data_IF_040786226121
#
_entry.id   IF_040786226121
#
_cell.length_a   1.000
_cell.length_b   1.000
_cell.length_c   1.000
_cell.angle_alpha   90.00
_cell.angle_beta   90.00
_cell.angle_gamma   90.00
#
_symmetry.space_group_name_H-M   'P 1'
#
loop_
_entity.id
_entity.type
_entity.pdbx_description
1 polymer ?
#
# COMPACT_ATOMS: atom_id res chain seq x y z
N UNK A 1 14.23 12.96 -11.82
CA UNK A 1 15.01 11.55 -11.04
C UNK A 1 15.82 11.75 -10.17
N UNK A 2 15.57 11.42 -9.06
CA UNK A 2 16.39 11.61 -7.78
C UNK A 2 17.78 10.87 -7.89
N UNK A 3 19.14 11.27 -7.01
CA UNK A 3 20.31 10.07 -7.01
C UNK A 3 19.97 9.16 -6.83
N UNK A 4 19.22 8.34 -5.87
CA UNK A 4 18.91 7.14 -5.40
C UNK A 4 17.89 6.69 -6.51
N UNK A 5 17.59 7.18 -7.76
CA UNK A 5 16.97 6.15 -8.49
C UNK A 5 17.68 6.36 -9.81
N UNK A 6 18.77 7.00 -9.31
CA UNK A 6 20.02 6.97 -11.12
C UNK A 6 20.71 5.76 -10.63
N UNK A 7 20.90 5.55 -8.85
CA UNK A 7 21.91 4.74 -8.56
C UNK A 7 20.81 3.32 -8.55
N UNK A 8 19.71 3.32 -8.44
CA UNK A 8 19.19 2.10 -8.08
C UNK A 8 18.75 1.52 -10.16
N UNK A 9 18.73 2.42 -10.74
CA UNK A 9 18.80 2.18 -11.86
C UNK A 9 20.34 1.52 -12.46
N UNK A 10 21.16 1.96 -12.29
CA UNK A 10 22.55 1.78 -12.43
C UNK A 10 22.91 0.20 -12.07
N UNK A 11 22.37 -0.05 -10.98
CA UNK A 11 22.37 -1.62 -10.32
C UNK A 11 21.47 -2.42 -10.84
N UNK A 12 20.77 -1.90 -11.38
CA UNK A 12 19.56 -2.80 -12.26
C UNK A 12 20.15 -3.44 -13.17
N UNK A 13 20.50 -2.14 -14.09
CA UNK A 13 21.50 -2.77 -15.49
C UNK A 13 22.62 -3.31 -15.49
N UNK A 14 23.44 -3.51 -14.23
CA UNK A 14 24.49 -4.75 -13.94
C UNK A 14 24.41 -5.56 -13.42
N UNK A 15 23.09 -5.72 -13.01
CA UNK A 15 22.39 -7.14 -13.26
C UNK A 15 21.97 -7.70 -14.15
N UNK A 16 21.39 -6.66 -15.00
CA UNK A 16 20.99 -7.33 -16.63
C UNK A 16 22.16 -7.91 -17.01
N UNK A 17 23.39 -7.25 -16.40
CA UNK A 17 24.54 -7.38 -18.34
C UNK A 17 25.13 -9.06 -17.45
N UNK A 18 24.82 -8.83 -16.41
CA UNK A 18 25.15 -10.33 -15.06
C UNK A 18 24.36 -11.74 -15.80
N UNK A 19 23.09 -11.67 -15.87
CA UNK A 19 22.30 -12.20 -16.49
C UNK A 19 22.34 -12.77 -17.88
N UNK A 20 23.06 -11.75 -18.93
CA UNK A 20 23.07 -12.10 -20.12
C UNK A 20 24.74 -13.00 -20.08
N UNK A 21 25.48 -13.04 -19.08
CA UNK A 21 26.72 -13.25 -19.27
C UNK A 21 26.37 -15.22 -18.74
N UNK A 22 24.79 -15.06 -17.94
CA UNK A 22 24.38 -16.10 -17.70
C UNK A 22 24.13 -17.09 -18.83
N UNK A 23 23.63 -16.87 -19.90
CA UNK A 23 23.78 -16.79 -21.41
C UNK A 23 24.57 -17.49 -22.15
N UNK A 24 25.89 -16.74 -22.27
CA UNK A 24 27.29 -16.36 -22.55
C UNK A 24 27.56 -17.95 -21.89
N UNK A 25 27.48 -18.03 -20.77
CA UNK A 25 28.25 -19.10 -19.67
C UNK A 25 27.67 -20.69 -19.66
N UNK A 26 26.49 -20.79 -20.97
CA UNK A 26 26.38 -22.25 -22.09
C UNK A 26 27.66 -22.83 -22.93
N UNK A 27 29.00 -21.44 -22.77
CA UNK A 27 29.97 -21.79 -23.76
C UNK A 27 31.09 -21.08 -23.29
N UNK A 28 31.18 -20.90 -22.00
CA UNK A 28 32.80 -20.45 -21.38
C UNK A 28 32.59 -20.80 -19.45
N UNK A 29 34.09 -20.70 -19.06
CA UNK A 29 34.17 -21.17 -17.72
C UNK A 29 33.75 -19.68 -16.64
N UNK A 30 33.39 -19.78 -15.36
CA UNK A 30 32.98 -18.52 -14.61
C UNK A 30 33.64 -17.54 -14.06
N UNK A 31 33.81 -16.40 -14.05
CA UNK A 31 34.62 -15.41 -13.39
C UNK A 31 34.20 -15.28 -11.99
N UNK A 32 34.52 -14.66 -11.05
CA UNK A 32 34.56 -14.56 -9.52
C UNK A 32 33.75 -13.02 -9.37
N UNK A 33 32.51 -12.89 -8.55
CA UNK A 33 31.86 -11.98 -8.06
C UNK A 33 32.86 -10.64 -7.35
N UNK A 34 32.72 -9.28 -7.90
CA UNK A 34 32.47 -8.52 -6.33
C UNK A 34 31.13 -8.51 -5.84
N UNK A 35 31.10 -8.52 -4.96
CA UNK A 35 30.05 -8.41 -4.13
C UNK A 35 29.33 -6.78 -3.64
N UNK A 36 28.84 -6.41 -4.47
CA UNK A 36 28.43 -4.75 -4.25
C UNK A 36 27.86 -5.20 -2.81
N UNK A 37 28.37 -3.90 -1.99
CA UNK A 37 28.41 -3.84 -0.86
C UNK A 37 27.46 -2.24 -0.24
N UNK A 38 26.18 -3.26 -0.49
CA UNK A 38 24.96 -2.24 0.04
C UNK A 38 23.64 -3.05 -0.53
N UNK A 39 23.05 -3.08 0.59
CA UNK A 39 21.56 -3.24 0.06
C UNK A 39 20.91 -2.50 0.33
N UNK A 40 20.74 -1.95 -1.01
CA UNK A 40 19.34 -0.42 -1.73
C UNK A 40 19.00 -0.21 -3.02
N UNK A 41 19.19 -1.42 -3.62
CA UNK A 41 18.74 -1.61 -4.92
C UNK A 41 17.11 -2.10 -4.45
N UNK A 42 16.25 -1.88 -5.38
CA UNK A 42 14.82 -1.94 -5.23
C UNK A 42 14.96 -3.74 -5.63
N UNK A 43 15.47 -4.05 -6.69
CA UNK A 43 15.60 -5.72 -6.74
C UNK A 43 15.77 -6.18 -5.29
N UNK A 44 16.83 -5.58 -4.72
CA UNK A 44 17.34 -6.53 -2.98
C UNK A 44 16.60 -6.05 -1.51
N UNK A 45 15.59 -5.16 -2.21
CA UNK A 45 14.81 -4.66 -0.91
C UNK A 45 13.17 -5.93 -1.79
N UNK A 46 13.14 -5.88 -2.12
CA UNK A 46 11.81 -6.57 -2.93
C UNK A 46 12.07 -8.24 -2.50
N UNK A 47 13.97 -8.82 -2.75
CA UNK A 47 14.02 -10.28 -2.51
C UNK A 47 13.84 -10.42 -1.02
N UNK A 48 14.33 -9.14 -0.06
CA UNK A 48 14.33 -9.44 1.15
C UNK A 48 12.67 -9.73 1.20
N UNK A 49 11.91 -8.32 0.87
CA UNK A 49 10.46 -7.78 1.42
C UNK A 49 9.54 -9.96 1.43
N UNK A 50 9.81 -10.48 -0.14
CA UNK A 50 9.07 -11.58 -0.66
C UNK A 50 9.79 -13.18 -0.31
N UNK A 51 11.45 -12.90 0.33
CA UNK A 51 11.98 -14.15 0.95
C UNK A 51 12.03 -14.79 -0.53
N UNK A 52 12.51 -14.15 -1.83
CA UNK A 52 12.55 -14.85 -2.67
C UNK A 52 14.10 -15.59 -2.54
N UNK A 53 14.20 -16.63 -3.02
CA UNK A 53 14.98 -17.78 -3.26
C UNK A 53 16.28 -17.08 -4.35
N UNK A 54 17.20 -17.42 -4.57
CA UNK A 54 17.81 -16.78 -5.35
C UNK A 54 17.81 -17.37 -7.30
N UNK A 55 17.16 -18.72 -7.34
CA UNK A 55 16.76 -19.01 -8.42
C UNK A 55 15.39 -18.04 -8.60
N UNK A 56 14.50 -18.03 -7.82
CA UNK A 56 13.27 -16.66 -7.98
C UNK A 56 13.70 -15.37 -8.57
N UNK A 57 14.80 -14.75 -7.83
CA UNK A 57 15.33 -13.51 -8.20
C UNK A 57 16.05 -13.78 -9.63
N UNK A 58 16.09 -14.77 -10.40
CA UNK A 58 16.68 -15.09 -11.73
C UNK A 58 15.35 -15.41 -12.56
N UNK A 59 14.78 -15.68 -12.30
CA UNK A 59 13.35 -16.21 -13.17
C UNK A 59 13.17 -14.14 -13.07
N UNK A 60 12.91 -13.39 -12.05
CA UNK A 60 12.25 -11.95 -11.69
C UNK A 60 13.27 -10.90 -12.89
N UNK A 61 14.27 -11.30 -12.64
CA UNK A 61 14.80 -10.69 -13.40
C UNK A 61 15.32 -10.94 -14.84
N UNK A 62 15.37 -12.70 -15.03
CA UNK A 62 15.38 -12.80 -17.44
C UNK A 62 14.09 -12.03 -17.40
N UNK A 63 12.65 -11.87 -16.25
CA UNK A 63 11.57 -11.39 -16.99
C UNK A 63 11.31 -9.96 -17.05
N UNK A 64 12.16 -9.48 -16.27
CA UNK A 64 12.71 -8.11 -16.06
C UNK A 64 13.68 -7.09 -17.86
N UNK A 65 14.73 -8.18 -17.96
CA UNK A 65 15.12 -8.24 -19.29
C UNK A 65 14.27 -7.85 -20.25
N UNK A 66 13.75 -8.77 -20.20
CA UNK A 66 12.56 -8.90 -21.41
C UNK A 66 12.16 -7.70 -21.67
N UNK A 67 11.47 -6.81 -20.75
CA UNK A 67 10.61 -5.66 -20.61
C UNK A 67 11.77 -4.53 -20.80
N UNK A 68 12.74 -4.40 -19.98
CA UNK A 68 13.73 -3.61 -20.57
C UNK A 68 14.55 -3.08 -21.58
N UNK A 69 15.00 -4.55 -21.78
CA UNK A 69 15.65 -4.50 -23.09
C UNK A 69 15.97 -5.49 -24.47
N UNK A 70 14.20 -5.79 -24.26
CA UNK A 70 13.68 -6.59 -25.41
C UNK A 70 14.28 -6.99 -26.36
N UNK A 71 14.85 -6.22 -27.66
CA UNK A 71 15.99 -6.49 -28.63
C UNK A 71 16.68 -7.52 -28.01
N UNK A 72 17.66 -7.40 -27.11
CA UNK A 72 18.80 -8.55 -26.34
C UNK A 72 17.88 -9.69 -25.73
N UNK A 73 17.29 -9.61 -24.76
CA UNK A 73 16.79 -10.72 -24.24
C UNK A 73 16.08 -11.65 -25.41
N UNK A 74 15.27 -11.38 -26.33
CA UNK A 74 14.49 -12.13 -27.09
C UNK A 74 15.25 -12.93 -28.07
N UNK A 75 17.10 -12.19 -28.30
CA UNK A 75 17.75 -12.85 -29.37
C UNK A 75 18.18 -13.81 -28.31
N UNK A 76 18.53 -13.67 -27.22
CA UNK A 76 19.37 -15.12 -26.15
C UNK A 76 18.32 -15.72 -25.92
N UNK A 77 16.94 -15.35 -25.52
CA UNK A 77 15.61 -16.62 -25.06
C UNK A 77 16.01 -17.63 -26.36
N UNK A 78 15.87 -16.99 -27.75
CA UNK A 78 15.52 -17.62 -28.46
C UNK A 78 16.80 -18.58 -29.01
N UNK A 79 18.17 -17.87 -29.11
CA UNK A 79 19.19 -18.87 -29.37
C UNK A 79 18.77 -19.90 -28.35
N UNK A 80 18.95 -19.61 -26.65
CA UNK A 80 19.05 -20.74 -25.77
C UNK A 80 18.21 -21.73 -25.92
N UNK A 81 16.70 -21.71 -26.46
CA UNK A 81 16.12 -21.73 -26.43
C UNK A 81 15.72 -23.02 -27.59
N UNK A 82 16.80 -22.34 -28.99
CA UNK A 82 17.25 -23.73 -29.98
C UNK A 82 16.05 -23.23 -31.45
N UNK A 83 15.21 -22.57 -30.78
CA UNK A 83 13.72 -22.18 -31.69
C UNK A 83 13.74 -20.31 -31.78
N UNK A 84 13.69 -19.69 -33.25
CA UNK A 84 13.80 -18.45 -33.24
C UNK A 84 12.15 -17.63 -33.45
N UNK A 85 11.52 -18.78 -32.83
CA UNK A 85 10.24 -17.94 -32.87
C UNK A 85 9.73 -17.92 -31.06
N UNK A 86 10.22 -18.95 -30.30
CA UNK A 86 11.15 -18.55 -28.88
C UNK A 86 11.38 -17.60 -28.29
N UNK A 87 11.16 -16.32 -28.74
CA UNK A 87 11.95 -15.06 -28.19
C UNK A 87 11.47 -14.44 -26.95
N UNK A 88 10.95 -15.20 -26.02
CA UNK A 88 10.42 -15.21 -24.50
C UNK A 88 10.85 -16.15 -23.90
N UNK A 89 11.13 -15.97 -22.63
CA UNK A 89 11.05 -16.37 -20.94
C UNK A 89 9.87 -17.50 -20.97
N UNK A 90 10.62 -18.64 -20.67
CA UNK A 90 9.74 -19.92 -20.04
C UNK A 90 9.75 -20.36 -18.82
N UNK A 91 9.19 -21.38 -17.91
CA UNK A 91 9.86 -21.88 -16.46
C UNK A 91 11.05 -22.85 -17.21
N UNK A 92 11.03 -23.77 -18.42
CA UNK A 92 11.72 -24.49 -18.92
C UNK A 92 12.86 -23.91 -18.80
N UNK A 93 13.15 -22.81 -19.96
CA UNK A 93 14.41 -21.86 -19.51
C UNK A 93 14.65 -21.43 -18.75
N UNK A 94 14.22 -20.92 -17.85
CA UNK A 94 14.62 -20.79 -16.48
C UNK A 94 15.22 -22.26 -15.68
N UNK A 95 14.34 -22.97 -15.78
CA UNK A 95 14.92 -24.12 -15.09
C UNK A 95 16.35 -24.91 -15.94
N UNK A 96 16.42 -24.53 -17.28
CA UNK A 96 17.38 -24.87 -18.09
C UNK A 96 18.89 -24.21 -17.66
N UNK A 97 18.58 -22.80 -17.43
CA UNK A 97 19.81 -21.71 -16.96
C UNK A 97 20.06 -21.36 -15.96
N UNK A 98 19.45 -21.70 -14.99
CA UNK A 98 19.10 -21.48 -13.27
C UNK A 98 19.31 -22.86 -12.36
N UNK A 99 18.90 -24.10 -13.00
CA UNK A 99 18.42 -24.42 -11.65
C UNK A 99 19.82 -25.58 -11.72
N UNK A 100 20.10 -25.92 -10.67
CA UNK A 100 20.91 -26.63 -10.15
C UNK A 100 20.52 -28.15 -9.94
N UNK A 101 19.53 -28.47 -8.78
CA UNK A 101 18.33 -29.41 -8.78
C UNK A 101 18.06 -29.10 -7.53
N UNK A 102 16.77 -28.96 -7.39
CA UNK A 102 15.39 -28.84 -6.32
C UNK A 102 14.34 -27.84 -6.73
N UNK A 103 14.51 -27.43 -7.52
CA UNK A 103 13.51 -25.82 -7.31
C UNK A 103 12.20 -26.10 -8.61
N UNK A 104 11.70 -27.46 -7.88
CA UNK A 104 10.71 -27.37 -8.79
C UNK A 104 9.45 -26.50 -7.63
N UNK A 105 9.71 -26.70 -7.14
CA UNK A 105 8.98 -25.99 -5.62
C UNK A 105 8.86 -24.45 -6.15
N UNK A 106 9.70 -23.52 -6.36
CA UNK A 106 9.37 -22.37 -7.07
C UNK A 106 8.77 -22.28 -7.67
N UNK A 107 8.10 -22.86 -8.45
CA UNK A 107 7.25 -22.75 -9.61
C UNK A 107 5.42 -23.17 -9.30
N UNK A 108 5.68 -23.90 -7.98
CA UNK A 108 3.91 -23.71 -7.21
C UNK A 108 3.20 -22.60 -7.02
N UNK A 109 2.24 -22.52 -7.28
CA UNK A 109 1.18 -21.73 -6.74
C UNK A 109 1.27 -20.69 -5.64
N UNK A 110 1.67 -21.56 -4.64
CA UNK A 110 1.93 -20.96 -3.31
C UNK A 110 3.52 -20.16 -3.05
N UNK A 111 3.92 -20.82 -3.98
CA UNK A 111 5.73 -20.08 -3.91
C UNK A 111 5.56 -18.39 -4.50
N UNK A 112 6.60 -17.86 -3.70
CA UNK A 112 6.63 -16.29 -4.18
C UNK A 112 6.33 -15.62 -5.33
N UNK A 113 6.51 -16.10 -6.46
CA UNK A 113 7.10 -15.57 -8.03
C UNK A 113 4.75 -15.46 -8.56
N UNK A 114 4.37 -16.82 -7.90
CA UNK A 114 2.95 -16.50 -8.35
C UNK A 114 2.46 -16.20 -7.24
N UNK A 115 2.48 -16.50 -5.73
CA UNK A 115 1.52 -16.42 -5.08
C UNK A 115 1.18 -15.09 -4.97
N UNK A 116 2.66 -14.03 -4.83
CA UNK A 116 2.26 -12.52 -4.91
C UNK A 116 2.56 -11.81 -6.29
N UNK A 117 1.82 -12.75 -7.43
CA UNK A 117 1.85 -12.12 -8.81
C UNK A 117 3.44 -10.78 -9.22
N UNK A 118 4.10 -11.63 -8.86
CA UNK A 118 5.46 -10.86 -9.33
C UNK A 118 5.98 -11.48 -10.64
N UNK A 119 5.41 -12.32 -11.41
CA UNK A 119 5.56 -12.83 -12.82
C UNK A 119 3.80 -13.13 -13.26
N UNK A 120 3.45 -13.03 -14.50
CA UNK A 120 2.40 -13.16 -15.03
C UNK A 120 2.93 -14.70 -15.82
N UNK A 121 2.20 -15.73 -16.27
CA UNK A 121 1.90 -16.95 -16.50
C UNK A 121 1.24 -16.88 -17.55
N UNK A 122 1.49 -16.87 -19.18
CA UNK A 122 0.44 -17.28 -20.12
C UNK A 122 -0.06 -18.34 -20.20
N UNK A 123 -1.26 -18.23 -20.33
CA UNK A 123 -2.50 -19.45 -21.11
C UNK A 123 -1.51 -20.24 -22.24
N UNK A 124 -1.09 -21.79 -21.75
CA UNK A 124 -0.21 -22.72 -22.97
C UNK A 124 -0.83 -24.01 -22.50
N UNK A 125 -0.33 -25.11 -23.24
CA UNK A 125 -0.99 -26.51 -23.34
C UNK A 125 -0.05 -26.78 -22.25
N UNK A 126 1.18 -26.35 -21.57
CA UNK A 126 1.90 -26.85 -21.10
C UNK A 126 2.41 -25.57 -20.21
N UNK A 127 2.47 -25.84 -18.63
CA UNK A 127 3.31 -24.84 -18.01
C UNK A 127 4.24 -24.36 -18.17
N UNK A 128 5.23 -25.42 -18.33
CA UNK A 128 6.59 -25.24 -18.39
C UNK A 128 7.05 -24.94 -19.74
N UNK A 129 6.17 -24.10 -20.69
CA UNK A 129 6.30 -24.03 -22.27
C UNK A 129 5.24 -22.77 -21.91
N UNK A 130 4.92 -22.27 -21.21
CA UNK A 130 3.90 -21.09 -21.19
C UNK A 130 5.24 -19.83 -20.72
N UNK A 131 4.51 -18.74 -21.92
CA UNK A 131 5.45 -17.73 -21.45
C UNK A 131 5.51 -17.28 -20.49
N UNK A 132 6.51 -16.37 -19.65
CA UNK A 132 5.89 -15.92 -18.09
C UNK A 132 6.41 -14.37 -18.37
N UNK A 133 6.30 -13.40 -18.03
CA UNK A 133 6.51 -12.12 -17.40
C UNK A 133 6.43 -11.28 -16.66
N UNK A 134 7.22 -10.40 -16.30
CA UNK A 134 7.04 -9.80 -14.99
C UNK A 134 5.85 -8.92 -14.89
N UNK A 135 5.14 -8.70 -13.92
CA UNK A 135 4.17 -8.05 -13.38
C UNK A 135 4.30 -6.49 -13.37
N UNK A 136 3.54 -5.80 -14.26
CA UNK A 136 3.91 -4.46 -14.46
C UNK A 136 3.87 -3.71 -13.45
N UNK A 137 3.06 -3.69 -12.21
CA UNK A 137 3.73 -2.95 -11.16
C UNK A 137 4.77 -3.45 -10.47
N UNK A 138 5.56 -4.74 -10.63
CA UNK A 138 6.56 -4.70 -9.77
C UNK A 138 7.73 -4.06 -10.49
N UNK A 139 7.62 -4.15 -12.10
CA UNK A 139 8.58 -3.63 -13.69
C UNK A 139 8.69 -2.34 -12.74
N UNK A 140 7.49 -1.48 -12.73
CA UNK A 140 7.54 0.26 -11.98
C UNK A 140 8.31 0.00 -10.88
N UNK A 141 8.11 -0.60 -9.71
CA UNK A 141 8.82 -1.14 -8.60
C UNK A 141 10.40 -1.21 -8.82
N UNK A 142 10.62 -1.80 -9.93
CA UNK A 142 11.97 -2.47 -9.93
C UNK A 142 12.42 -0.99 -11.12
N UNK A 143 12.37 -0.28 -11.49
CA UNK A 143 12.25 0.80 -12.22
C UNK A 143 12.46 1.97 -10.96
N UNK A 144 12.39 2.29 -10.12
CA UNK A 144 11.81 2.85 -8.66
C UNK A 144 10.82 4.12 -8.99
N UNK A 145 9.95 3.82 -9.53
CA UNK A 145 8.47 4.32 -9.48
C UNK A 145 7.80 4.04 -8.10
N UNK A 146 7.20 4.76 -7.46
CA UNK A 146 6.05 4.64 -6.61
C UNK A 146 4.81 4.59 -6.81
N UNK A 147 4.05 4.00 -6.57
CA UNK A 147 2.33 3.80 -6.84
C UNK A 147 1.85 3.00 -6.46
N UNK A 148 0.15 2.73 -6.72
CA UNK A 148 -0.18 1.80 -6.52
C UNK A 148 -0.56 0.23 -7.57
N UNK A 149 -0.79 -0.56 -7.29
CA UNK A 149 -1.53 -1.49 -8.36
C UNK A 149 -2.33 -0.95 -9.16
N UNK A 150 -2.20 -1.03 -10.46
CA UNK A 150 -3.51 -0.10 -11.01
C UNK A 150 -4.91 -0.90 -11.14
N UNK A 151 -4.99 -2.31 -10.88
CA UNK A 151 -6.50 -3.22 -10.48
C UNK A 151 -7.05 -2.92 -9.15
N UNK A 152 -6.05 -1.97 -8.49
CA UNK A 152 -6.40 -1.42 -6.88
C UNK A 152 -6.83 -0.36 -6.96
N UNK A 153 -6.20 0.53 -7.65
CA UNK A 153 -5.94 2.27 -7.84
C UNK A 153 -7.45 2.74 -7.66
N UNK A 154 -8.37 1.85 -8.43
CA UNK A 154 -9.67 2.64 -8.44
C UNK A 154 -10.25 2.52 -7.10
N UNK A 155 -10.05 1.67 -6.11
CA UNK A 155 -10.85 0.95 -5.28
C UNK A 155 -10.01 1.76 -3.81
N UNK A 156 -8.94 2.04 -4.03
CA UNK A 156 -8.16 2.10 -3.08
C UNK A 156 -7.68 4.08 -3.36
N UNK A 157 -7.51 4.73 -2.40
CA UNK A 157 -7.51 6.44 -2.62
C UNK A 157 -6.36 6.75 -1.89
N UNK A 158 -5.52 7.30 -1.78
CA UNK A 158 -4.29 8.14 -1.08
C UNK A 158 -5.00 9.13 -0.17
N UNK A 159 -4.22 9.22 1.09
CA UNK A 159 -5.13 10.43 1.87
C UNK A 159 -3.69 11.25 2.32
N UNK A 160 -3.75 12.59 2.38
CA UNK A 160 -2.69 13.05 2.26
C UNK A 160 -2.73 14.53 2.97
N UNK A 161 -3.89 14.61 3.12
CA UNK A 161 -4.47 15.65 3.92
C UNK A 161 -4.52 15.77 5.44
N UNK A 162 -3.60 16.55 6.06
CA UNK A 162 -3.98 16.08 7.63
C UNK A 162 -4.30 17.95 8.14
N UNK A 163 -5.74 17.75 8.18
CA UNK A 163 -6.29 19.39 8.81
C UNK A 163 -5.50 19.35 10.15
N UNK A 164 -5.62 20.88 10.71
CA UNK A 164 -5.42 20.93 11.83
C UNK A 164 -6.40 20.49 13.04
N UNK A 165 -5.58 19.34 14.05
CA UNK A 165 -6.39 18.46 15.04
C UNK A 165 -6.63 19.80 16.60
N UNK A 166 -7.51 19.56 16.68
CA UNK A 166 -7.97 20.02 18.21
C UNK A 166 -6.48 19.08 19.48
N UNK A 167 -6.19 19.26 20.40
CA UNK A 167 -5.02 18.38 21.31
C UNK A 167 -5.78 17.52 21.67
N UNK A 168 -7.01 17.26 22.31
CA UNK A 168 -7.34 16.21 22.42
C UNK A 168 -7.19 14.79 21.05
N UNK A 169 -7.45 15.19 20.00
CA UNK A 169 -7.48 14.84 18.78
C UNK A 169 -5.84 14.37 18.47
N UNK A 170 -5.03 15.72 18.76
CA UNK A 170 -3.66 15.28 18.37
C UNK A 170 -3.25 14.48 19.29
N UNK A 171 -3.41 14.15 20.44
CA UNK A 171 -3.03 13.35 21.24
C UNK A 171 -3.09 11.70 21.39
N UNK A 172 -4.81 11.49 20.71
CA UNK A 172 -5.23 10.00 20.15
C UNK A 172 -4.16 9.84 18.54
N UNK A 173 -3.90 10.63 18.10
CA UNK A 173 -2.87 10.19 16.68
C UNK A 173 -1.18 9.97 17.24
N UNK A 174 -1.04 11.13 18.16
CA UNK A 174 0.64 10.32 18.45
C UNK A 174 0.07 8.81 19.31
N UNK A 175 -0.87 8.68 20.01
CA UNK A 175 -1.19 6.99 20.22
C UNK A 175 -1.23 6.18 19.48
N UNK A 176 -1.83 6.48 18.22
CA UNK A 176 -1.70 5.97 17.28
C UNK A 176 -0.56 5.19 16.36
N UNK A 177 -0.09 7.00 16.52
CA UNK A 177 0.95 6.48 15.44
C UNK A 177 2.29 5.63 16.18
N UNK A 178 2.44 6.14 17.55
CA UNK A 178 2.98 4.40 18.34
C UNK A 178 2.49 3.55 18.18
N UNK A 179 1.53 3.11 18.24
CA UNK A 179 1.15 1.85 17.92
C UNK A 179 1.10 1.25 16.78
N UNK A 180 0.79 2.09 15.76
CA UNK A 180 1.40 1.49 14.08
C UNK A 180 2.72 1.17 14.30
N UNK A 181 3.71 2.06 14.83
CA UNK A 181 5.26 1.48 14.85
C UNK A 181 5.68 0.70 15.48
N UNK A 182 4.97 0.49 16.83
CA UNK A 182 6.06 -0.75 18.24
C UNK A 182 5.08 -1.84 17.51
N UNK A 183 3.96 -2.17 16.76
CA UNK A 183 2.72 -3.32 16.85
C UNK A 183 2.84 -3.40 15.17
N UNK A 184 3.42 -3.80 14.44
CA UNK A 184 3.54 -4.41 12.84
C UNK A 184 2.36 -5.10 12.96
N UNK A 185 1.23 -4.60 11.79
CA UNK A 185 0.18 -5.78 11.68
C UNK A 185 -0.75 -5.61 12.44
N UNK A 186 -1.14 -4.50 13.35
CA UNK A 186 -2.01 -4.17 14.22
C UNK A 186 -3.29 -3.57 13.25
N UNK A 187 -4.57 -4.39 14.54
CA UNK A 187 -5.99 -3.79 13.51
C UNK A 187 -6.70 -2.61 14.28
N UNK A 188 -6.54 -1.68 14.38
CA UNK A 188 -7.13 -0.33 14.91
C UNK A 188 -8.48 0.00 14.73
N UNK A 189 -9.38 0.61 15.55
CA UNK A 189 -10.79 0.68 15.60
C UNK A 189 -10.91 2.17 16.16
N UNK A 190 -11.27 3.49 14.90
CA UNK A 190 -11.64 4.54 15.35
C UNK A 190 -12.59 4.57 15.10
N UNK A 191 -13.91 4.93 16.74
CA UNK A 191 -15.09 4.14 17.16
C UNK A 191 -15.81 6.32 17.26
N UNK A 192 -16.52 6.58 16.76
CA UNK A 192 -17.07 7.80 17.35
C UNK A 192 -18.02 8.62 16.21
N UNK A 193 -19.30 9.22 15.92
CA UNK A 193 -20.05 9.94 15.63
C UNK A 193 -19.16 10.75 13.81
N UNK A 194 -18.25 11.71 14.28
CA UNK A 194 -17.43 12.17 13.34
C UNK A 194 -16.54 11.88 12.46
N UNK A 195 -16.82 11.20 11.45
CA UNK A 195 -16.26 10.23 10.24
C UNK A 195 -14.73 11.67 9.96
N UNK A 196 -14.98 12.71 10.13
CA UNK A 196 -14.03 13.38 9.61
C UNK A 196 -12.94 13.92 10.07
N UNK A 197 -13.21 14.02 11.51
CA UNK A 197 -12.19 13.97 12.85
C UNK A 197 -11.59 12.13 12.91
N UNK A 198 -11.85 11.72 12.52
CA UNK A 198 -11.95 10.33 12.55
C UNK A 198 -10.82 9.93 11.46
N UNK A 199 -11.17 10.05 10.57
CA UNK A 199 -10.06 10.55 8.76
C UNK A 199 -8.72 11.61 9.49
N UNK A 200 -8.81 12.35 10.15
CA UNK A 200 -7.59 13.73 10.12
C UNK A 200 -6.98 12.92 11.21
N UNK A 201 -7.63 12.01 11.83
CA UNK A 201 -6.56 11.38 13.17
C UNK A 201 -5.54 10.48 12.55
N UNK A 202 -6.19 9.47 11.59
CA UNK A 202 -5.84 8.88 11.34
C UNK A 202 -5.06 9.16 9.98
N UNK A 203 -5.35 10.37 9.16
CA UNK A 203 -4.30 10.56 8.72
C UNK A 203 -2.59 11.10 9.43
N UNK A 204 -3.19 11.94 10.41
CA UNK A 204 -2.07 12.75 11.47
C UNK A 204 -1.35 12.10 12.15
N UNK A 205 -1.73 10.81 12.67
CA UNK A 205 -0.90 9.23 13.09
C UNK A 205 -0.02 8.67 12.14
N UNK A 206 -0.24 8.78 10.71
CA UNK A 206 0.15 8.07 9.70
C UNK A 206 1.70 8.86 9.01
N UNK A 207 1.40 10.20 9.02
CA UNK A 207 2.53 11.52 8.58
C UNK A 207 3.49 11.43 9.95
N UNK A 208 2.78 10.80 10.98
CA UNK A 208 3.84 11.41 12.50
C UNK A 208 5.00 10.09 12.75
N UNK A 209 3.81 8.81 11.74
CA UNK A 209 4.50 7.02 11.36
C UNK A 209 5.72 7.33 10.48
N UNK A 210 5.68 8.50 9.46
CA UNK A 210 6.22 8.15 8.20
C UNK A 210 5.66 6.89 7.48
N UNK A 211 4.17 6.56 7.54
CA UNK A 211 3.72 5.49 6.96
C UNK A 211 2.13 6.07 5.84
N UNK A 212 2.56 5.97 4.61
CA UNK A 212 1.76 6.39 3.77
C UNK A 212 0.03 5.91 3.85
N UNK A 213 -0.59 6.50 4.18
CA UNK A 213 -1.86 5.93 4.15
C UNK A 213 -3.31 6.26 3.10
N UNK A 214 -3.80 5.01 3.31
CA UNK A 214 -5.31 4.79 1.85
C UNK A 214 -6.37 4.68 2.40
N UNK A 215 -6.95 4.98 1.94
CA UNK A 215 -8.69 4.65 2.08
C UNK A 215 -9.17 3.74 0.91
N UNK A 216 -9.86 2.74 1.77
CA UNK A 216 -11.02 1.79 0.80
C UNK A 216 -12.59 1.91 1.62
N UNK A 217 -13.37 2.69 1.02
CA UNK A 217 -14.99 2.45 1.10
C UNK A 217 -15.11 1.18 1.39
N UNK A 218 -15.78 0.41 2.65
CA UNK A 218 -16.14 -0.76 2.96
C UNK A 218 -17.54 -1.18 2.07
N UNK A 219 -17.98 -0.25 1.10
CA UNK A 219 -19.26 -0.10 0.31
C UNK A 219 -18.40 -0.74 -0.93
N UNK A 220 -17.53 -0.51 -1.42
CA UNK A 220 -16.35 -0.68 -2.53
C UNK A 220 -15.66 -2.53 -2.63
N UNK A 221 -15.79 -3.03 -0.92
CA UNK A 221 -15.55 -3.95 -1.26
C UNK A 221 -16.38 -5.75 -2.01
N UNK A 222 -15.45 -6.20 -2.69
CA UNK A 222 -16.27 -7.00 -3.58
C UNK A 222 -16.67 -8.35 -2.80
N UNK A 223 -18.21 -8.08 -3.67
CA UNK A 223 -18.67 -9.78 -2.52
C UNK A 223 -18.48 -11.00 -3.50
N UNK A 224 -18.29 -11.26 -4.57
CA UNK A 224 -17.45 -12.41 -5.08
C UNK A 224 -15.77 -12.74 -4.67
N UNK A 225 -16.03 -14.19 -3.49
CA UNK A 225 -15.09 -13.89 -2.71
C UNK A 225 -13.57 -14.39 -4.01
N UNK A 226 -13.45 -14.71 -4.86
CA UNK A 226 -12.11 -14.91 -5.56
C UNK A 226 -11.68 -13.05 -6.43
N UNK A 227 -12.69 -12.39 -6.05
CA UNK A 227 -12.05 -10.74 -6.32
C UNK A 227 -11.76 -9.92 -4.95
N UNK A 228 -12.91 -10.89 -4.31
CA UNK A 228 -12.04 -10.04 -2.34
C UNK A 228 -10.70 -10.86 -2.26
N UNK A 229 -10.26 -12.18 -2.46
CA UNK A 229 -8.70 -12.98 -2.16
C UNK A 229 -7.65 -12.12 -3.22
N UNK A 230 -8.26 -11.80 -4.06
CA UNK A 230 -7.37 -11.09 -5.20
C UNK A 230 -6.87 -9.57 -4.65
N UNK A 231 -8.22 -8.69 -4.33
CA UNK A 231 -8.14 -7.51 -3.60
C UNK A 231 -7.09 -7.55 -2.19
N UNK A 232 -7.30 -8.33 -1.58
CA UNK A 232 -6.31 -8.85 -0.35
C UNK A 232 -5.26 -9.28 -0.56
N UNK A 233 -4.85 -10.02 -1.83
CA UNK A 233 -3.45 -10.01 -2.06
C UNK A 233 -2.65 -8.94 -2.53
N UNK A 234 -3.20 -8.48 -3.45
CA UNK A 234 -2.77 -7.26 -4.05
C UNK A 234 -2.08 -6.18 -3.54
N UNK A 235 -3.14 -6.09 -2.22
CA UNK A 235 -2.93 -4.87 -0.81
C UNK A 235 -1.95 -5.50 -0.27
N UNK A 236 -1.99 -6.56 0.52
CA UNK A 236 -0.72 -7.05 1.31
C UNK A 236 1.23 -6.97 0.30
N UNK A 237 0.81 -7.09 -1.41
CA UNK A 237 1.72 -7.68 -1.77
C UNK A 237 2.04 -5.89 -1.69
N UNK A 238 1.53 -4.60 -2.29
CA UNK A 238 1.82 -2.98 -1.42
C UNK A 238 2.33 -2.58 -0.23
N UNK A 239 1.70 -3.32 0.63
CA UNK A 239 2.13 -3.21 2.49
C UNK A 239 3.59 -3.97 2.25
N UNK A 240 3.59 -4.93 1.71
CA UNK A 240 5.43 -5.64 1.51
C UNK A 240 6.14 -4.63 0.78
N UNK A 241 5.72 -3.92 -0.30
CA UNK A 241 6.52 -3.21 -1.22
C UNK A 241 6.87 -1.76 -0.64
N UNK A 242 6.03 -1.50 0.02
CA UNK A 242 5.98 0.49 0.44
C UNK A 242 5.57 0.49 1.83
N UNK A 243 5.70 -0.27 2.86
CA UNK A 243 5.07 0.05 4.24
C UNK A 243 3.69 0.67 4.40
N UNK A 244 2.51 0.46 3.60
CA UNK A 244 1.37 1.13 3.65
C UNK A 244 0.40 0.96 5.11
N UNK A 245 -0.53 1.87 5.29
CA UNK A 245 -1.29 1.64 6.03
C UNK A 245 -2.98 1.72 4.99
N UNK A 246 -3.58 0.94 5.67
CA UNK A 246 -5.25 0.75 5.09
C UNK A 246 -6.01 1.19 6.10
N UNK A 247 -6.99 2.34 5.97
CA UNK A 247 -7.75 2.87 6.30
C UNK A 247 -9.42 2.11 5.42
N UNK A 248 -10.09 1.51 6.45
CA UNK A 248 -11.78 0.84 5.61
C UNK A 248 -12.34 1.55 6.63
N UNK A 249 -13.45 1.88 5.34
CA UNK A 249 -14.24 3.33 6.12
C UNK A 249 -15.75 2.48 6.12
N UNK A 250 -16.14 2.23 7.60
CA UNK A 250 -17.09 1.43 7.48
C UNK A 250 -18.86 2.22 7.82
N UNK A 251 -18.04 3.73 7.69
CA UNK A 251 -19.18 4.89 8.54
C UNK A 251 -20.85 4.87 7.75
N UNK A 252 -20.78 4.63 6.46
CA UNK A 252 -21.64 4.27 5.59
C UNK A 252 -22.33 2.90 5.46
N UNK A 253 -21.99 1.60 6.50
CA UNK A 253 -22.68 0.39 6.20
C UNK A 253 -23.29 0.02 7.50
N UNK A 254 -24.36 0.26 7.14
CA UNK A 254 -25.58 -0.56 8.01
C UNK A 254 -25.25 -2.01 8.28
N UNK A 255 -25.11 -2.77 9.76
CA UNK A 255 -24.05 -3.71 10.56
C UNK A 255 -24.92 -4.92 9.46
N UNK A 256 -25.87 -4.89 8.99
CA UNK A 256 -26.73 -6.05 8.73
C UNK A 256 -26.23 -6.48 7.13
N UNK A 257 -26.04 -5.80 6.25
CA UNK A 257 -25.46 -5.75 4.97
C UNK A 257 -24.43 -6.55 4.41
N UNK A 258 -23.41 -5.93 5.08
CA UNK A 258 -22.18 -6.47 4.56
C UNK A 258 -20.89 -6.89 5.49
N UNK A 259 -21.97 -6.96 7.22
CA UNK A 259 -20.88 -7.56 8.10
C UNK A 259 -20.13 -9.02 7.83
N UNK A 260 -20.72 -10.11 7.37
CA UNK A 260 -19.81 -10.98 7.11
C UNK A 260 -18.77 -10.80 6.02
N UNK A 261 -18.58 -10.16 5.05
CA UNK A 261 -18.07 -9.99 3.98
C UNK A 261 -16.17 -8.95 4.72
N UNK A 262 -16.76 -8.40 5.51
CA UNK A 262 -16.05 -6.85 6.34
C UNK A 262 -15.29 -7.88 7.70
N UNK A 263 -15.82 -8.95 8.06
CA UNK A 263 -15.47 -9.64 9.48
C UNK A 263 -14.19 -10.56 8.35
N UNK A 264 -14.54 -11.32 7.31
CA UNK A 264 -13.99 -11.93 6.83
C UNK A 264 -12.54 -11.30 6.25
N UNK A 265 -12.94 -9.91 5.54
CA UNK A 265 -11.76 -9.23 4.97
C UNK A 265 -10.77 -8.69 6.09
N UNK A 266 -11.43 -8.46 7.37
CA UNK A 266 -10.55 -8.18 8.26
C UNK A 266 -9.55 -9.40 8.65
N UNK A 267 -10.12 -10.47 9.24
CA UNK A 267 -9.50 -11.71 9.45
C UNK A 267 -8.67 -12.52 8.23
N UNK A 268 -8.66 -12.33 7.12
CA UNK A 268 -7.82 -12.67 6.13
C UNK A 268 -6.81 -11.68 5.93
N UNK A 269 -6.98 -10.67 6.50
CA UNK A 269 -5.53 -9.64 6.20
C UNK A 269 -4.47 -9.53 7.20
N UNK A 270 -3.59 -9.70 6.90
CA UNK A 270 -1.90 -9.94 7.67
C UNK A 270 -1.24 -8.45 8.09
N UNK A 271 -1.77 -7.27 7.55
CA UNK A 271 -1.58 -5.70 7.27
C UNK A 271 -1.97 -4.83 8.51
N UNK A 272 -1.11 -3.73 8.60
CA UNK A 272 -1.57 -2.77 9.84
C UNK A 272 -3.37 -2.37 8.89
N UNK A 273 -3.95 -2.08 9.56
CA UNK A 273 -5.06 -1.86 9.61
C UNK A 273 -6.21 -0.91 10.31
N UNK A 274 -6.67 0.21 9.98
CA UNK A 274 -7.31 1.27 10.69
C UNK A 274 -9.10 0.99 10.33
N UNK A 275 -10.43 0.95 10.91
CA UNK A 275 -11.07 0.60 10.69
C UNK A 275 -12.03 1.89 11.37
N UNK A 276 -12.79 2.58 10.63
CA UNK A 276 -13.51 3.77 10.89
C UNK A 276 -14.77 3.27 11.25
N UNK A 277 -15.69 3.23 12.25
CA UNK A 277 -17.09 2.97 12.51
C UNK A 277 -17.65 4.20 13.74
N UNK A 278 -19.05 4.18 13.39
CA UNK A 278 -19.97 4.79 14.05
C UNK A 278 -19.77 4.21 15.49
N UNK A 279 -20.19 3.11 15.31
CA UNK A 279 -20.01 2.28 17.07
C UNK A 279 -19.09 1.26 17.26
N UNK A 280 -18.84 0.75 18.51
CA UNK A 280 -17.96 -0.27 18.27
C UNK A 280 -18.32 -1.80 17.69
N UNK A 281 -17.49 -2.17 16.60
CA UNK A 281 -17.66 -3.12 15.69
C UNK A 281 -16.97 -3.74 16.57
N UNK A 282 -17.50 -5.78 17.06
CA UNK A 282 -17.10 -6.53 17.44
C UNK A 282 -16.47 -7.49 16.43
N UNK A 283 -15.27 -8.39 16.83
CA UNK A 283 -14.93 -9.13 15.78
C UNK A 283 -14.23 -10.16 16.06
N UNK A 284 -14.89 -11.51 16.84
CA UNK A 284 -14.51 -12.29 17.81
C UNK A 284 -13.56 -13.10 17.26
N UNK A 285 -12.48 -13.32 16.35
CA UNK A 285 -11.69 -13.75 15.93
C UNK A 285 -10.09 -12.69 15.72
N UNK A 286 -10.44 -11.57 15.89
CA UNK A 286 -9.32 -10.59 15.62
C UNK A 286 -9.51 -9.84 16.74
N UNK A 287 -8.14 -9.60 17.55
CA UNK A 287 -8.09 -8.67 18.65
C UNK A 287 -7.86 -7.26 18.14
N UNK A 288 -8.47 -6.55 18.11
CA UNK A 288 -8.32 -5.25 17.84
C UNK A 288 -8.51 -3.92 19.09
N UNK A 289 -7.73 -3.24 18.59
CA UNK A 289 -7.35 -2.09 19.64
C UNK A 289 -8.21 -0.70 19.69
N UNK A 290 -9.44 -0.60 20.00
CA UNK A 290 -9.91 0.48 20.22
C UNK A 290 -9.94 2.04 20.90
N UNK A 291 -9.96 3.19 19.64
CA UNK A 291 -9.62 4.21 20.30
C UNK A 291 -11.60 4.88 20.18
N UNK A 292 -11.34 5.42 20.77
CA UNK A 292 -13.00 6.25 21.19
C UNK A 292 -12.31 8.03 20.78
N UNK A 293 -13.18 8.18 20.03
CA UNK A 293 -12.99 9.88 19.25
C UNK A 293 -14.25 10.48 19.78
N UNK A 294 -14.31 11.23 21.32
CA UNK A 294 -15.06 12.02 21.19
C UNK A 294 -15.00 13.20 20.52
N UNK A 295 -16.27 13.69 20.43
CA UNK A 295 -16.13 15.38 19.95
C UNK A 295 -15.44 16.47 20.49
N UNK A 296 -14.80 17.54 20.10
CA UNK A 296 -13.65 18.60 20.75
C UNK A 296 -14.38 19.14 22.31
N UNK A 297 -13.52 18.79 22.82
CA UNK A 297 -14.28 19.59 24.27
C UNK A 297 -14.81 20.73 24.18
N UNK A 298 -15.60 21.47 25.27
CA UNK A 298 -16.06 22.67 25.46
C UNK A 298 -14.86 23.70 25.02
N UNK A 299 -13.65 23.37 25.65
CA UNK A 299 -12.52 24.61 25.89
C UNK A 299 -12.41 24.66 24.06
N UNK A 300 -11.60 23.09 23.68
CA UNK A 300 -11.03 23.23 22.34
C UNK A 300 -12.29 23.83 21.64
N UNK A 301 -13.57 23.29 21.31
CA UNK A 301 -14.61 24.30 19.89
C UNK A 301 -14.41 25.89 20.98
N UNK A 302 -14.63 26.12 21.92
CA UNK A 302 -14.12 27.53 22.16
C UNK A 302 -13.20 28.35 21.47
N UNK A 303 -12.18 27.65 21.67
CA UNK A 303 -11.05 28.23 21.20
C UNK A 303 -10.92 28.17 19.39
N UNK A 304 -11.38 26.86 18.97
CA UNK A 304 -11.65 26.29 17.15
C UNK A 304 -12.44 27.86 16.76
N UNK A 305 -13.14 28.36 17.48
CA UNK A 305 -14.47 29.78 17.18
C UNK A 305 -13.89 30.76 16.88
N UNK A 306 -12.92 30.89 18.36
CA UNK A 306 -12.42 32.13 18.31
C UNK A 306 -11.00 32.44 17.51
N UNK A 307 -10.41 31.27 16.61
CA UNK A 307 -9.29 31.21 15.56
C UNK A 307 -10.17 31.28 13.90
N UNK A 308 -11.26 30.71 14.54
CA UNK A 308 -12.06 30.74 13.00
C UNK A 308 -12.85 32.40 12.64
N UNK A 309 -13.37 32.89 13.60
CA UNK A 309 -13.95 34.29 13.70
C UNK A 309 -13.27 35.09 13.92
N UNK A 310 -12.01 35.18 14.09
CA UNK A 310 -10.60 36.14 14.33
C UNK A 310 -11.20 37.50 14.68
N UNK A 311 -10.65 38.26 14.20
CA UNK A 311 -11.06 39.66 14.71
C UNK A 311 -12.52 40.28 14.94
N UNK A 312 -13.90 39.72 14.46
CA UNK A 312 -15.32 39.12 15.01
C UNK A 312 -15.71 38.38 16.31
N UNK A 313 -14.65 37.79 16.68
CA UNK A 313 -15.02 36.91 17.77
C UNK A 313 -15.04 37.84 19.09
N UNK A 314 -14.46 38.93 19.79
CA UNK A 314 -14.64 39.09 20.67
C UNK A 314 -16.00 40.47 20.28
N UNK A 315 -16.53 40.60 19.26
CA UNK A 315 -17.80 41.20 18.87
C UNK A 315 -18.81 40.63 19.44
N UNK A 316 -18.68 39.31 19.41
CA UNK A 316 -19.67 38.05 19.26
C UNK A 316 -20.11 38.29 20.91
N UNK A 317 -19.87 39.06 22.02
CA UNK A 317 -20.34 39.18 23.71
C UNK A 317 -20.93 38.04 24.20
N UNK A 318 -20.03 36.97 24.36
CA UNK A 318 -20.43 35.27 24.92
C UNK A 318 -21.43 34.68 24.34
N UNK A 319 -22.07 34.95 23.26
CA UNK A 319 -22.74 34.11 22.18
C UNK A 319 -22.07 32.63 21.92
N UNK A 320 -20.67 32.44 21.69
CA UNK A 320 -19.77 31.67 21.67
C UNK A 320 -19.84 30.81 22.53
N UNK A 321 -20.01 31.37 23.71
CA UNK A 321 -20.34 30.50 25.16
C UNK A 321 -21.47 29.65 25.18
N UNK A 322 -22.68 30.20 25.00
CA UNK A 322 -23.67 29.52 24.72
C UNK A 322 -24.18 28.92 23.68
N UNK A 323 -23.52 28.67 22.23
CA UNK A 323 -23.29 27.87 21.06
C UNK A 323 -22.76 26.77 21.56
N UNK A 324 -21.43 26.92 22.28
CA UNK A 324 -20.26 25.78 22.56
C UNK A 324 -21.10 24.69 23.51
N UNK A 325 -21.55 25.74 24.89
CA UNK A 325 -23.05 24.75 25.62
C UNK A 325 -23.63 24.16 24.75
N UNK A 326 -24.67 24.57 24.13
CA UNK A 326 -25.52 23.80 23.40
C UNK A 326 -25.36 22.93 22.13
N UNK A 327 -24.72 23.08 21.82
CA UNK A 327 -24.15 22.02 20.37
C UNK A 327 -22.43 22.00 20.54
N UNK A 328 -22.64 20.51 20.29
CA UNK A 328 -21.26 19.82 20.45
C UNK A 328 -20.77 19.90 19.00
N UNK A 329 -19.61 20.50 17.69
CA UNK A 329 -19.75 20.55 16.70
C UNK A 329 -18.31 20.23 16.30
N UNK A 330 -17.74 19.65 15.40
CA UNK A 330 -16.62 19.58 14.96
C UNK A 330 -16.19 20.74 14.55
N UNK A 331 -14.45 20.54 14.17
CA UNK A 331 -14.20 21.81 13.19
C UNK A 331 -14.64 22.37 12.21
N UNK A 332 -14.93 21.49 11.14
CA UNK A 332 -15.42 21.86 9.88
C UNK A 332 -16.34 22.26 9.59
N UNK A 333 -17.46 21.80 10.80
CA UNK A 333 -18.51 22.45 10.91
C UNK A 333 -18.76 23.98 11.35
N UNK A 334 -17.58 24.33 12.26
CA UNK A 334 -17.81 25.41 13.14
C UNK A 334 -17.13 26.58 12.03
N UNK A 335 -15.63 26.20 10.91
CA UNK A 335 -15.28 26.67 9.94
C UNK A 335 -16.26 27.10 8.48
N UNK A 336 -17.62 26.12 8.34
CA UNK A 336 -18.51 26.21 7.64
C UNK A 336 -19.34 26.74 7.81
N UNK A 337 -20.05 27.48 9.27
CA UNK A 337 -20.59 28.42 9.73
C UNK A 337 -19.94 29.63 10.04
N UNK A 338 -18.57 29.68 10.03
CA UNK A 338 -17.69 31.28 10.45
C UNK A 338 -17.37 31.47 8.83
N UNK A 339 -17.47 30.78 7.82
CA UNK A 339 -17.78 31.21 6.47
C UNK A 339 -18.49 31.60 5.95
N UNK A 340 -19.92 30.99 6.25
CA UNK A 340 -21.09 31.39 5.68
C UNK A 340 -21.52 32.86 6.78
N UNK A 341 -21.37 32.98 7.95
CA UNK A 341 -21.66 33.83 8.57
C UNK A 341 -20.68 35.47 8.35
N UNK A 342 -19.39 35.41 7.46
CA UNK A 342 -18.55 36.39 6.76
C UNK A 342 -18.98 36.70 5.50
N UNK A 343 -19.90 35.78 5.06
CA UNK A 343 -20.63 35.78 3.55
C UNK A 343 -21.82 36.35 3.86
N UNK A 344 -22.57 37.05 4.60
CA UNK A 344 -23.38 37.32 5.16
C UNK A 344 -23.47 38.96 5.83
N UNK A 345 -22.18 39.31 6.54
CA UNK A 345 -22.02 40.23 7.15
C UNK A 345 -21.18 41.07 5.99
N UNK A 346 -21.48 42.15 5.27
CA UNK A 346 -20.67 43.00 4.87
C UNK A 346 -19.88 43.53 5.90
N UNK A 347 -18.17 43.61 5.62
CA UNK A 347 -17.59 44.87 6.12
C UNK A 347 -18.11 45.93 6.42
N UNK A 348 -18.40 47.03 7.37
CA UNK A 348 -18.26 48.69 6.79
C UNK A 348 -17.51 49.16 6.54
#
# INVERSE_FOLDING_TARGET
MNDWQQQNWRILFDYLAEMRQVFDRENTHPTPHTPHPTPDSALDRLCAAFELSHFERKVLLLCAGMELQADTFADLCATAQGDPLQRYPTFQLAMRLFAKIGYWDALTPDRPLRRWRLIEVEISQVLMLSPIRIDERILHYLAGSSGLDERIGTLIQPMSIAPDLVPSHQQLAKQLAELLVTRKGSIVQLCGADSTSKRAIATTACNIANLPLYSLSAQLLPTIPKDLQTLILLWQREVKLASAVLLLDCDLIDETDKSGTIAQWINDLNTPLIVNSRERRSLDSVPMITFEVHPPTTDEQYHLWEVSLGQTAPELNGQINTLVEQFSLNAPTIQTICTEFKSHTPHP
#
